data_IF_660902710379
#
_entry.id   IF_660902710379
#
_cell.length_a   1.000
_cell.length_b   1.000
_cell.length_c   1.000
_cell.angle_alpha   90.00
_cell.angle_beta   90.00
_cell.angle_gamma   90.00
#
_symmetry.space_group_name_H-M   'P 1'
#
loop_
_entity.id
_entity.type
_entity.pdbx_description
1 polymer ?
#
# COMPACT_ATOMS: atom_id res chain seq x y z
N UNK A 1 44.10 -38.98 -28.89
CA UNK A 1 44.14 -38.04 -27.83
C UNK A 1 43.11 -36.66 -28.44
N UNK A 2 42.01 -36.64 -27.49
CA UNK A 2 40.80 -36.34 -27.29
C UNK A 2 40.55 -34.78 -26.96
N UNK A 3 39.87 -34.07 -27.96
CA UNK A 3 39.62 -32.82 -28.06
C UNK A 3 39.06 -32.09 -26.79
N UNK A 4 39.70 -30.99 -26.25
CA UNK A 4 39.63 -30.79 -25.32
C UNK A 4 38.40 -28.71 -25.83
N UNK A 5 38.27 -28.69 -26.65
CA UNK A 5 37.92 -27.26 -26.49
C UNK A 5 36.39 -26.62 -27.46
N UNK A 6 35.26 -27.16 -26.58
CA UNK A 6 33.94 -26.91 -27.49
C UNK A 6 33.18 -27.08 -26.22
N UNK A 7 32.94 -26.76 -24.95
CA UNK A 7 31.97 -26.95 -24.00
C UNK A 7 31.85 -25.46 -23.04
N UNK A 8 32.86 -24.35 -23.56
CA UNK A 8 33.38 -23.66 -22.75
C UNK A 8 32.05 -22.10 -23.04
N UNK A 9 32.05 -21.96 -24.32
CA UNK A 9 31.60 -20.47 -24.93
C UNK A 9 29.69 -20.44 -24.68
N UNK A 10 29.21 -21.72 -24.67
CA UNK A 10 28.15 -21.97 -25.05
C UNK A 10 27.08 -21.89 -23.33
N UNK A 11 27.42 -22.36 -22.69
CA UNK A 11 26.58 -22.56 -21.20
C UNK A 11 26.99 -20.90 -20.89
N UNK A 12 28.07 -20.46 -20.44
CA UNK A 12 27.81 -18.55 -19.80
C UNK A 12 27.06 -17.75 -20.05
N UNK A 13 27.15 -18.01 -21.59
CA UNK A 13 26.24 -16.56 -22.39
C UNK A 13 24.63 -17.54 -22.28
N UNK A 14 24.10 -18.51 -22.45
CA UNK A 14 22.87 -19.11 -22.61
C UNK A 14 22.32 -18.97 -20.81
N UNK A 15 22.85 -18.87 -19.59
CA UNK A 15 22.85 -18.83 -18.24
C UNK A 15 22.86 -17.16 -18.01
N UNK A 16 23.70 -16.60 -18.61
CA UNK A 16 23.60 -14.79 -18.53
C UNK A 16 22.50 -14.34 -19.13
N UNK A 17 22.01 -14.59 -20.25
CA UNK A 17 20.67 -14.64 -20.99
C UNK A 17 19.40 -14.84 -20.40
N UNK A 18 19.54 -15.98 -20.02
CA UNK A 18 18.19 -16.57 -19.03
C UNK A 18 17.97 -16.12 -17.44
N UNK A 19 19.29 -15.78 -16.96
CA UNK A 19 19.03 -15.47 -15.70
C UNK A 19 18.94 -13.77 -15.61
N UNK A 20 19.30 -13.01 -16.51
CA UNK A 20 19.00 -11.69 -16.70
C UNK A 20 18.04 -11.47 -17.17
N UNK A 21 17.50 -12.05 -18.30
CA UNK A 21 15.91 -11.79 -18.28
C UNK A 21 14.49 -12.13 -17.14
N UNK A 22 14.97 -13.59 -16.70
CA UNK A 22 14.34 -13.91 -15.24
C UNK A 22 14.60 -13.15 -13.95
N UNK A 23 15.78 -12.76 -13.95
CA UNK A 23 16.06 -11.49 -12.66
C UNK A 23 15.01 -10.07 -13.55
N UNK A 24 14.92 -9.96 -14.57
CA UNK A 24 14.08 -8.51 -14.81
C UNK A 24 12.71 -9.20 -14.79
N UNK A 25 12.28 -9.82 -15.37
CA UNK A 25 10.99 -10.51 -15.20
C UNK A 25 10.61 -10.53 -14.00
N UNK A 26 11.37 -11.17 -13.15
CA UNK A 26 11.09 -11.09 -11.83
C UNK A 26 10.70 -9.88 -11.05
N UNK A 27 12.11 -8.93 -11.00
CA UNK A 27 12.34 -7.55 -10.66
C UNK A 27 11.33 -6.56 -11.03
N UNK A 28 10.47 -6.70 -12.10
CA UNK A 28 9.61 -5.98 -12.04
C UNK A 28 7.98 -5.92 -11.27
N UNK A 29 7.90 -6.86 -10.92
CA UNK A 29 6.98 -7.31 -9.78
C UNK A 29 7.39 -7.32 -8.06
N UNK A 30 8.57 -6.97 -7.65
CA UNK A 30 9.00 -7.21 -6.70
C UNK A 30 8.33 -6.12 -5.63
N UNK A 31 7.66 -4.72 -6.37
CA UNK A 31 7.13 -4.30 -5.95
C UNK A 31 5.61 -4.57 -5.58
N UNK A 32 4.83 -5.34 -6.01
CA UNK A 32 3.72 -5.62 -5.57
C UNK A 32 3.52 -6.47 -3.90
N UNK A 33 2.94 -5.59 -3.25
CA UNK A 33 3.28 -5.80 -1.97
C UNK A 33 1.87 -7.08 -1.81
N UNK A 34 1.04 -7.17 -2.37
CA UNK A 34 -0.26 -6.82 -1.98
C UNK A 34 -1.64 -6.65 -3.38
N UNK A 35 -2.73 -7.77 -3.32
CA UNK A 35 -3.87 -7.95 -4.32
C UNK A 35 -5.19 -7.92 -3.96
N UNK A 36 -5.49 -6.43 -4.19
CA UNK A 36 -6.62 -6.34 -3.70
C UNK A 36 -8.05 -6.89 -4.61
N UNK A 37 -9.22 -7.71 -3.95
CA UNK A 37 -10.19 -8.00 -4.75
C UNK A 37 -11.18 -7.69 -4.88
N UNK A 38 -11.53 -5.83 -4.41
CA UNK A 38 -12.58 -5.22 -4.71
C UNK A 38 -12.48 -4.81 -5.74
N UNK A 39 -13.72 -4.83 -6.58
CA UNK A 39 -14.03 -3.99 -7.64
C UNK A 39 -13.67 -2.36 -8.15
N UNK A 40 -13.24 -2.26 -9.08
CA UNK A 40 -12.15 -0.94 -9.71
C UNK A 40 -13.85 -0.23 -9.81
N UNK A 41 -14.84 -0.84 -9.98
CA UNK A 41 -16.13 0.16 -10.07
C UNK A 41 -16.64 0.50 -8.61
N UNK A 42 -16.30 -0.05 -7.55
CA UNK A 42 -16.62 0.44 -6.50
C UNK A 42 -15.83 1.55 -5.76
N UNK A 43 -15.70 1.89 -6.55
CA UNK A 43 -14.61 3.83 -6.86
C UNK A 43 -15.10 4.17 -7.91
N UNK A 44 -14.86 5.73 -7.62
CA UNK A 44 -15.78 7.06 -8.36
C UNK A 44 -14.32 7.84 -8.43
N UNK A 45 -13.86 8.10 -9.16
CA UNK A 45 -12.85 8.52 -9.82
C UNK A 45 -12.75 9.93 -10.41
N UNK A 46 -12.31 11.00 -10.05
CA UNK A 46 -12.62 12.40 -10.85
C UNK A 46 -11.92 11.87 -11.94
N UNK A 47 -12.27 13.00 -13.36
CA UNK A 47 -11.90 13.10 -14.37
C UNK A 47 -10.51 13.19 -14.69
N UNK A 48 -9.75 14.13 -13.89
CA UNK A 48 -8.84 14.57 -13.72
C UNK A 48 -8.06 13.44 -13.03
N UNK A 49 -8.17 12.25 -12.41
CA UNK A 49 -7.54 11.46 -12.00
C UNK A 49 -7.66 10.17 -13.02
N UNK A 50 -8.37 9.90 -13.64
CA UNK A 50 -8.25 8.60 -14.42
C UNK A 50 -7.06 8.31 -15.44
N UNK A 51 -6.76 9.51 -15.43
CA UNK A 51 -5.17 9.36 -16.53
C UNK A 51 -4.26 9.08 -15.76
N UNK A 52 -4.29 8.84 -14.46
CA UNK A 52 -3.14 8.38 -13.24
C UNK A 52 -3.50 6.79 -12.99
N UNK A 53 -4.42 6.19 -13.60
CA UNK A 53 -4.59 4.83 -13.67
C UNK A 53 -4.08 4.46 -13.86
N UNK A 54 -3.07 3.29 -13.75
CA UNK A 54 -1.70 2.09 -14.63
C UNK A 54 -2.75 1.24 -14.54
N UNK A 55 -2.57 0.42 -15.95
CA UNK A 55 -3.14 -0.73 -16.48
C UNK A 55 -1.78 -1.33 -16.60
N UNK A 56 -1.93 -2.89 -15.60
CA UNK A 56 -0.45 -3.52 -16.29
C UNK A 56 -1.36 -5.09 -15.88
N UNK A 57 0.11 -6.33 -16.15
CA UNK A 57 -0.42 -7.27 -16.05
C UNK A 57 1.09 -8.17 -15.71
N UNK A 58 0.56 -9.37 -15.18
CA UNK A 58 1.45 -10.63 -14.64
C UNK A 58 1.17 -12.15 -14.57
N UNK A 59 1.93 -12.45 -15.62
CA UNK A 59 2.00 -13.72 -16.23
C UNK A 59 0.38 -14.20 -16.51
N UNK A 60 -0.25 -13.35 -17.45
CA UNK A 60 -1.35 -13.39 -17.84
C UNK A 60 -2.46 -12.78 -17.16
N UNK A 61 -2.13 -12.15 -15.92
CA UNK A 61 -3.37 -11.52 -14.77
C UNK A 61 -3.52 -10.58 -15.02
N UNK A 62 -4.22 -9.77 -15.62
CA UNK A 62 -4.55 -8.01 -15.86
C UNK A 62 -4.54 -7.46 -14.45
N UNK A 63 -4.52 -6.15 -13.99
CA UNK A 63 -4.72 -5.86 -12.86
C UNK A 63 -4.14 -4.21 -12.62
N UNK A 64 -5.00 -3.67 -11.85
CA UNK A 64 -4.61 -2.03 -12.09
C UNK A 64 -4.18 -1.56 -10.67
N UNK A 65 -3.33 -0.48 -10.95
CA UNK A 65 -2.53 0.09 -10.20
C UNK A 65 -2.90 1.56 -9.80
N UNK A 66 -3.03 1.76 -8.19
CA UNK A 66 -3.93 2.88 -8.13
C UNK A 66 -3.02 3.91 -7.26
N UNK A 67 -1.23 4.01 -7.13
CA UNK A 67 -0.32 4.63 -6.83
C UNK A 67 -0.38 5.83 -6.75
N UNK A 68 -0.85 6.27 -8.07
CA UNK A 68 -0.31 7.32 -8.82
C UNK A 68 -1.53 8.68 -8.39
N UNK A 69 -3.22 8.00 -7.90
CA UNK A 69 -3.97 8.64 -7.47
C UNK A 69 -3.94 10.26 -6.47
N UNK A 70 -2.98 9.66 -5.50
CA UNK A 70 -2.72 10.38 -4.55
C UNK A 70 -1.74 9.94 -3.82
N UNK A 71 -1.21 11.02 -2.87
CA UNK A 71 0.39 11.03 -2.56
C UNK A 71 0.36 10.00 -0.98
N UNK A 72 -0.95 10.39 -0.40
CA UNK A 72 -1.23 9.61 0.89
C UNK A 72 -2.32 8.79 0.94
N UNK A 73 -3.36 8.61 0.23
CA UNK A 73 -4.04 7.18 -0.12
C UNK A 73 -3.67 6.58 -1.11
N UNK A 74 -3.37 5.44 -0.38
CA UNK A 74 -2.97 4.36 -1.53
C UNK A 74 -3.42 3.08 -1.77
N UNK A 75 -3.86 2.22 -1.95
CA UNK A 75 -4.69 0.85 -2.51
C UNK A 75 -4.60 -0.32 -1.32
N UNK A 76 -3.33 0.08 -0.45
CA UNK A 76 -3.10 -0.96 0.49
C UNK A 76 -4.09 -0.97 1.69
N UNK A 77 -5.95 -2.02 1.37
CA UNK A 77 -6.73 -2.08 2.06
C UNK A 77 -6.38 -3.86 2.70
N UNK A 78 -6.71 -4.12 4.05
CA UNK A 78 -7.09 -5.44 4.27
C UNK A 78 -8.44 -5.80 3.94
N UNK A 79 -9.45 -5.12 3.30
CA UNK A 79 -10.71 -5.35 2.94
C UNK A 79 -11.28 -5.03 1.41
N UNK A 80 -11.37 -5.83 0.41
CA UNK A 80 -10.85 -7.25 0.51
C UNK A 80 -9.37 -7.50 0.01
N UNK A 81 -8.54 -8.15 0.41
CA UNK A 81 -7.23 -8.08 0.55
C UNK A 81 -6.03 -9.29 0.51
N UNK A 82 -5.26 -9.96 -0.30
CA UNK A 82 -4.34 -10.36 0.15
C UNK A 82 -2.63 -9.89 0.07
N UNK A 83 -2.34 -10.06 1.25
CA UNK A 83 -1.00 -10.10 1.59
C UNK A 83 0.13 -10.77 1.79
N UNK A 84 1.92 -10.87 0.81
CA UNK A 84 2.57 -11.55 1.36
C UNK A 84 3.04 -11.48 2.82
N UNK A 85 2.91 -13.08 3.60
CA UNK A 85 3.15 -12.96 4.99
C UNK A 85 4.63 -12.47 5.19
N UNK A 86 5.45 -11.97 4.27
CA UNK A 86 6.94 -11.60 4.25
C UNK A 86 6.51 -9.93 4.77
N UNK A 87 5.83 -9.71 3.95
CA UNK A 87 5.63 -8.11 4.17
C UNK A 87 5.13 -7.53 5.74
N UNK A 88 4.14 -8.46 6.40
CA UNK A 88 4.11 -8.76 7.70
C UNK A 88 4.85 -8.49 8.22
N UNK A 89 5.92 -9.50 8.52
CA UNK A 89 7.36 -9.92 9.18
C UNK A 89 8.41 -8.63 8.67
N UNK A 90 8.41 -7.93 7.84
CA UNK A 90 9.11 -6.81 6.91
C UNK A 90 9.00 -5.49 7.80
N UNK A 91 8.25 -5.75 8.79
CA UNK A 91 8.06 -4.52 9.53
C UNK A 91 8.54 -4.49 11.34
N UNK A 92 9.09 -3.67 11.93
CA UNK A 92 9.93 -4.39 13.03
C UNK A 92 8.81 -5.01 14.19
N UNK A 93 7.78 -4.20 14.47
CA UNK A 93 7.01 -5.06 15.72
C UNK A 93 5.77 -5.19 14.45
N UNK A 94 5.71 -5.85 13.36
CA UNK A 94 4.40 -6.40 11.89
C UNK A 94 3.42 -5.28 12.11
N UNK A 95 2.38 -5.51 11.83
CA UNK A 95 1.80 -4.27 11.49
C UNK A 95 1.24 -3.97 12.86
N UNK A 96 1.89 -4.29 14.20
CA UNK A 96 0.94 -3.81 15.12
C UNK A 96 1.41 -2.35 15.59
N UNK A 97 2.31 -2.02 15.45
CA UNK A 97 3.07 -0.68 15.43
C UNK A 97 2.38 0.75 14.76
N UNK A 98 1.73 0.47 13.32
CA UNK A 98 0.73 0.94 12.88
C UNK A 98 -0.28 1.05 13.61
N UNK A 99 -1.32 2.55 13.88
CA UNK A 99 -2.11 3.01 14.99
C UNK A 99 -3.47 2.99 13.94
N UNK A 100 -3.04 2.91 12.39
CA UNK A 100 -3.87 3.20 11.34
C UNK A 100 -3.48 2.56 9.58
N UNK A 101 -4.29 1.58 9.20
CA UNK A 101 -4.34 0.99 8.37
C UNK A 101 -3.62 1.91 6.85
N UNK A 102 -3.94 3.26 7.27
CA UNK A 102 -3.36 4.00 6.48
C UNK A 102 -2.30 4.60 6.41
N UNK A 103 -1.27 3.91 7.73
CA UNK A 103 0.19 4.11 8.57
C UNK A 103 0.97 2.79 7.20
N UNK A 104 -0.19 1.93 7.56
CA UNK A 104 0.93 0.90 6.53
C UNK A 104 1.21 0.99 5.05
N UNK A 105 -0.04 1.30 4.61
CA UNK A 105 -0.12 2.07 3.06
C UNK A 105 1.28 2.87 2.87
N UNK A 106 1.12 4.00 3.78
CA UNK A 106 2.51 5.10 4.15
C UNK A 106 3.58 4.49 4.22
N UNK A 107 3.82 3.26 4.90
CA UNK A 107 5.08 2.42 5.04
C UNK A 107 5.82 1.74 3.66
N UNK A 108 4.30 1.26 2.97
CA UNK A 108 4.91 0.08 2.15
C UNK A 108 5.33 1.52 0.72
N UNK A 109 4.39 2.53 0.41
CA UNK A 109 4.62 3.37 -0.45
C UNK A 109 5.88 4.09 -0.43
N UNK A 110 6.62 4.18 0.77
CA UNK A 110 8.02 4.68 0.80
C UNK A 110 8.84 3.65 0.80
N UNK A 111 8.41 2.69 1.28
CA UNK A 111 9.44 1.60 -0.02
C UNK A 111 9.35 1.17 -1.23
N UNK A 112 8.38 1.71 -1.93
CA UNK A 112 8.32 1.80 -3.63
C UNK A 112 7.19 0.90 -3.72
N UNK A 113 6.26 -0.07 -3.03
CA UNK A 113 5.56 -1.07 -3.23
C UNK A 113 4.07 -0.66 -3.12
N UNK A 114 3.02 -1.54 -4.02
CA UNK A 114 2.08 -1.13 -4.30
C UNK A 114 1.01 -2.21 -4.38
N UNK A 115 -0.19 -1.95 -4.52
CA UNK A 115 -1.53 -2.88 -4.45
C UNK A 115 -1.75 -2.84 -5.83
N UNK A 116 -1.93 -4.16 -6.35
CA UNK A 116 -2.36 -4.61 -7.36
C UNK A 116 -3.82 -4.89 -7.06
N UNK A 117 -4.84 -4.19 -8.25
CA UNK A 117 -6.49 -4.39 -8.08
C UNK A 117 -6.86 -4.86 -9.16
N UNK A 118 -7.23 -6.53 -8.73
CA UNK A 118 -7.69 -7.34 -9.62
C UNK A 118 -9.21 -6.82 -10.85
N UNK A 119 -8.93 -6.57 -11.86
CA UNK A 119 -10.06 -6.21 -13.29
C UNK A 119 -11.09 -7.09 -12.76
N UNK A 120 -10.95 -8.57 -13.04
CA UNK A 120 -12.21 -9.33 -12.32
C UNK A 120 -12.13 -9.48 -11.05
N UNK A 121 -12.47 -8.37 -10.10
CA UNK A 121 -12.75 -7.92 -8.71
C UNK A 121 -13.97 -9.61 -7.98
N UNK A 122 -13.47 -10.00 -7.24
CA UNK A 122 -14.57 -11.22 -6.81
C UNK A 122 -15.02 -10.44 -5.73
N UNK A 123 -15.17 -9.34 -5.21
CA UNK A 123 -15.58 -8.93 -3.76
C UNK A 123 -15.89 -7.57 -4.15
N UNK A 124 -17.50 -7.38 -3.70
CA UNK A 124 -18.08 -6.25 -3.95
C UNK A 124 -18.24 -5.64 -2.15
N UNK A 125 -18.18 -4.18 -2.34
CA UNK A 125 -18.25 -3.20 -1.45
C UNK A 125 -19.65 -3.47 -0.61
N UNK A 126 -20.26 -4.08 0.27
CA UNK A 126 -21.63 -4.16 1.18
C UNK A 126 -21.90 -2.81 1.97
N UNK A 127 -20.98 -2.28 1.98
CA UNK A 127 -21.42 -0.75 3.11
C UNK A 127 -21.91 0.21 2.49
N UNK A 128 -22.86 1.27 3.24
CA UNK A 128 -23.93 1.68 2.76
C UNK A 128 -23.30 2.93 3.40
N UNK A 129 -22.05 3.56 3.14
CA UNK A 129 -22.00 5.19 3.51
C UNK A 129 -21.77 5.73 5.06
N UNK A 130 -22.15 4.52 6.01
CA UNK A 130 -22.12 4.58 7.35
C UNK A 130 -21.23 3.94 7.74
N UNK A 131 -20.20 4.71 8.20
CA UNK A 131 -18.81 4.22 8.97
C UNK A 131 -19.03 4.36 10.05
N UNK A 132 -19.33 2.98 10.75
CA UNK A 132 -19.40 2.77 12.18
C UNK A 132 -18.08 2.87 13.28
N UNK A 133 -17.58 3.42 12.51
CA UNK A 133 -17.02 4.66 13.94
C UNK A 133 -17.64 5.62 14.41
N UNK A 134 -18.48 5.40 15.11
CA UNK A 134 -18.91 6.49 16.39
C UNK A 134 -18.02 7.16 16.31
N UNK A 135 -17.88 8.52 16.38
CA UNK A 135 -17.12 9.61 16.83
C UNK A 135 -17.06 8.95 18.37
N UNK A 136 -15.68 8.63 18.80
CA UNK A 136 -15.30 8.77 19.90
C UNK A 136 -14.77 10.04 19.97
N UNK A 137 -15.56 11.52 19.92
CA UNK A 137 -15.07 12.79 19.76
C UNK A 137 -16.40 13.01 21.36
N UNK A 138 -15.68 12.94 22.28
CA UNK A 138 -16.64 13.47 23.21
C UNK A 138 -17.29 14.88 22.97
N UNK A 139 -19.27 15.19 22.98
CA UNK A 139 -19.33 16.00 22.38
C UNK A 139 -18.62 17.36 22.59
N UNK A 140 -18.49 18.11 21.66
CA UNK A 140 -17.96 19.55 21.61
C UNK A 140 -17.94 20.24 22.68
N UNK A 141 -18.76 20.15 23.57
CA UNK A 141 -19.04 20.84 24.87
C UNK A 141 -17.80 20.66 25.71
N UNK A 142 -17.57 19.47 25.58
CA UNK A 142 -16.29 19.22 26.89
C UNK A 142 -14.53 19.54 26.55
N UNK A 143 -14.54 19.49 25.67
CA UNK A 143 -12.92 20.09 25.13
C UNK A 143 -12.91 21.35 25.61
N UNK A 144 -14.27 22.25 24.83
CA UNK A 144 -13.98 23.73 24.89
C UNK A 144 -13.63 23.77 26.45
N UNK A 145 -13.79 23.49 27.76
CA UNK A 145 -13.89 23.83 29.02
C UNK A 145 -12.44 23.34 29.69
N UNK A 146 -12.10 22.15 29.84
CA UNK A 146 -10.58 21.69 29.87
C UNK A 146 -9.36 22.45 29.26
N UNK A 147 -9.70 22.87 27.88
CA UNK A 147 -8.52 23.62 27.45
C UNK A 147 -8.65 24.86 27.91
N UNK A 148 -10.07 25.89 27.98
CA UNK A 148 -10.28 27.19 28.82
C UNK A 148 -9.56 26.79 30.04
N UNK A 149 -9.44 26.42 30.98
CA UNK A 149 -9.65 26.29 32.16
C UNK A 149 -8.01 25.58 32.28
N UNK A 150 -7.24 24.86 31.72
CA UNK A 150 -5.52 25.02 31.32
C UNK A 150 -5.29 26.02 30.99
N UNK A 151 -5.43 27.07 29.77
CA UNK A 151 -5.24 28.30 29.41
C UNK A 151 -5.08 29.11 30.37
N UNK A 152 -6.06 29.24 31.37
CA UNK A 152 -7.02 30.69 32.68
C UNK A 152 -5.83 30.04 33.84
N UNK A 153 -5.65 28.74 34.31
CA UNK A 153 -4.72 28.11 35.29
C UNK A 153 -3.20 28.91 34.21
N UNK A 154 -2.61 28.75 33.36
CA UNK A 154 -1.33 28.89 33.11
C UNK A 154 -1.34 30.48 32.89
N UNK A 155 -2.38 31.41 32.29
CA UNK A 155 -2.05 32.90 32.93
C UNK A 155 -2.36 33.59 34.33
N UNK A 156 -2.44 32.75 34.81
CA UNK A 156 -2.73 32.99 36.07
C UNK A 156 -1.66 32.82 37.72
N UNK A 157 -1.37 31.71 37.46
CA UNK A 157 -0.06 31.15 37.29
C UNK A 157 1.32 31.89 37.17
N UNK A 158 1.21 32.88 35.87
CA UNK A 158 2.74 33.07 35.11
C UNK A 158 2.39 34.65 35.09
N UNK A 159 1.19 35.09 35.99
CA UNK A 159 1.87 36.81 36.52
C UNK A 159 1.76 37.17 37.82
N UNK A 160 2.37 35.98 38.15
CA UNK A 160 2.47 36.74 39.86
C UNK A 160 4.13 36.63 39.80
N UNK A 161 4.96 37.30 39.19
CA UNK A 161 6.23 37.75 39.40
C UNK A 161 6.22 39.17 38.93
#
# INVERSE_FOLDING_TARGET
RTSEHQNIRTSEHQNIRTSEHQNIRTSEHQNISSVCFRKISDFTFAEEDKGKIVHDHYQGIEYIRLDKLHKQWHGFTFNPHLAKIDLWHAADRHFAQFKKERHISRWQRKAGKHAAFMICGACQHIGNGISVSHSNAPPSRLKTTRRAIRSWIKTRLFKSK
#
